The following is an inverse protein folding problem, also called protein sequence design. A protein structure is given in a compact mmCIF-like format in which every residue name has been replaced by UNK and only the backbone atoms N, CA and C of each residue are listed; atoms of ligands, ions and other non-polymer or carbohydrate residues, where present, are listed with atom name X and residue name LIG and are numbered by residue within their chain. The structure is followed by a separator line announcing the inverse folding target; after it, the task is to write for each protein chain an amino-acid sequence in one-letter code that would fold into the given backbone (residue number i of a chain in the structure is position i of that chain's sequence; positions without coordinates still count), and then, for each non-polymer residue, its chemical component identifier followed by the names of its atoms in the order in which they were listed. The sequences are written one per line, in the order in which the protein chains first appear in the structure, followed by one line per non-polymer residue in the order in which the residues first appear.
data_IF_176725338556
#
_entry.id   IF_176725338556
#
_cell.length_a   1.000
_cell.length_b   1.000
_cell.length_c   1.000
_cell.angle_alpha   90.00
_cell.angle_beta   90.00
_cell.angle_gamma   90.00
#
_symmetry.space_group_name_H-M   'P 1'
#
loop_
_entity.id
_entity.type
_entity.pdbx_description
1 polymer ?
#
# COMPACT_ATOMS: atom_id res chain seq x y z
N UNK A 1 24.92 -22.23 -25.89
CA UNK A 1 25.70 -21.56 -26.68
C UNK A 1 25.18 -20.86 -27.05
N UNK A 2 24.75 -19.63 -27.48
CA UNK A 2 24.00 -18.66 -28.91
C UNK A 2 23.55 -18.91 -30.13
N UNK A 3 22.85 -19.38 -30.97
CA UNK A 3 21.84 -19.76 -31.94
C UNK A 3 23.10 -18.95 -33.01
N UNK A 4 23.59 -19.88 -33.74
CA UNK A 4 24.28 -19.27 -34.91
C UNK A 4 23.83 -18.16 -35.47
N UNK A 5 22.24 -18.16 -35.98
CA UNK A 5 21.69 -16.78 -36.51
C UNK A 5 21.96 -15.37 -35.75
N UNK A 6 21.61 -15.66 -34.40
CA UNK A 6 21.82 -14.76 -33.28
C UNK A 6 23.15 -14.04 -32.99
N UNK A 7 24.26 -14.76 -32.95
CA UNK A 7 25.89 -15.01 -33.46
C UNK A 7 26.19 -13.83 -34.57
N UNK A 8 25.92 -14.34 -35.44
CA UNK A 8 26.08 -13.53 -36.78
C UNK A 8 25.50 -11.97 -36.68
N UNK A 9 24.46 -12.05 -35.62
CA UNK A 9 23.45 -10.81 -36.37
C UNK A 9 24.41 -9.84 -35.32
N UNK A 10 24.74 -9.83 -33.95
CA UNK A 10 25.71 -9.68 -32.80
C UNK A 10 26.96 -9.02 -33.33
N UNK A 11 27.33 -9.52 -34.40
CA UNK A 11 28.92 -8.89 -34.78
C UNK A 11 28.48 -7.72 -35.99
N UNK A 12 27.11 -7.34 -35.74
CA UNK A 12 26.85 -6.69 -37.35
C UNK A 12 26.44 -4.96 -36.18
N UNK A 13 26.03 -5.31 -35.00
CA UNK A 13 25.52 -4.41 -34.16
C UNK A 13 26.38 -2.89 -34.01
N UNK A 14 25.92 -1.80 -34.09
CA UNK A 14 26.89 -0.59 -33.82
C UNK A 14 26.74 -0.23 -32.83
N UNK A 15 28.33 -0.28 -31.84
CA UNK A 15 28.25 -0.06 -30.53
C UNK A 15 27.96 1.42 -30.32
N UNK A 16 27.21 1.77 -29.33
CA UNK A 16 26.90 2.78 -28.68
C UNK A 16 27.87 3.51 -27.91
N UNK A 17 27.82 2.54 -26.71
CA UNK A 17 29.44 3.20 -26.35
C UNK A 17 29.59 1.66 -25.46
N UNK A 18 30.82 1.35 -24.96
CA UNK A 18 31.15 0.43 -24.32
C UNK A 18 30.40 -0.82 -24.19
N UNK A 19 29.51 -0.87 -23.11
CA UNK A 19 28.68 -1.38 -22.63
C UNK A 19 26.91 -1.50 -23.51
N UNK A 20 26.95 -0.93 -24.43
CA UNK A 20 25.52 -0.13 -25.22
C UNK A 20 25.75 -0.60 -26.91
N UNK A 21 24.90 -1.27 -27.32
CA UNK A 21 24.58 -1.41 -28.80
C UNK A 21 23.29 -1.24 -29.34
N UNK A 22 23.64 -0.45 -30.25
CA UNK A 22 21.92 -0.29 -31.26
C UNK A 22 21.41 -1.80 -32.05
N UNK A 23 20.52 -2.03 -31.50
CA UNK A 23 20.09 -3.32 -32.49
C UNK A 23 18.28 -3.05 -32.69
N UNK A 24 18.04 -3.80 -33.44
CA UNK A 24 16.12 -3.51 -34.19
C UNK A 24 15.96 -4.77 -33.09
N UNK A 25 14.50 -3.85 -32.75
CA UNK A 25 13.64 -4.82 -32.14
C UNK A 25 13.43 -6.16 -32.12
N UNK A 26 13.16 -6.53 -33.38
CA UNK A 26 13.13 -8.04 -33.49
C UNK A 26 14.41 -8.74 -33.22
N UNK A 27 15.68 -8.40 -32.95
CA UNK A 27 17.01 -8.69 -32.98
C UNK A 27 16.73 -9.18 -31.13
N UNK A 28 16.61 -8.03 -30.64
CA UNK A 28 16.36 -7.76 -28.94
C UNK A 28 15.43 -8.81 -28.28
N UNK A 29 13.96 -8.65 -28.84
CA UNK A 29 13.34 -9.57 -28.62
C UNK A 29 13.50 -11.13 -29.06
N UNK A 30 14.07 -11.28 -29.91
CA UNK A 30 14.54 -13.26 -30.19
C UNK A 30 15.36 -13.44 -29.44
N UNK A 31 16.51 -12.40 -28.94
CA UNK A 31 18.04 -12.78 -28.15
C UNK A 31 17.10 -12.95 -27.03
N UNK A 32 16.60 -12.48 -26.17
CA UNK A 32 15.24 -12.17 -25.39
C UNK A 32 14.71 -13.78 -24.86
N UNK A 33 13.85 -13.94 -25.90
CA UNK A 33 13.21 -15.24 -26.32
C UNK A 33 14.05 -16.44 -25.87
N UNK A 34 15.25 -16.33 -27.01
CA UNK A 34 16.06 -17.26 -26.38
C UNK A 34 16.89 -17.81 -25.43
N UNK A 35 16.92 -16.60 -24.99
CA UNK A 35 17.66 -16.65 -23.18
C UNK A 35 16.55 -17.28 -21.84
N UNK A 36 15.53 -16.86 -21.98
CA UNK A 36 14.43 -17.41 -21.29
C UNK A 36 14.00 -18.87 -21.93
N UNK A 37 14.10 -19.16 -22.86
CA UNK A 37 13.80 -20.73 -23.04
C UNK A 37 15.03 -21.72 -22.69
N UNK A 38 15.88 -21.14 -23.00
CA UNK A 38 17.44 -21.55 -22.47
C UNK A 38 17.90 -21.64 -20.86
N UNK A 39 16.77 -21.25 -20.44
CA UNK A 39 16.97 -21.02 -18.78
C UNK A 39 15.79 -21.97 -18.06
N UNK A 40 14.86 -22.01 -18.90
CA UNK A 40 13.41 -22.66 -18.74
C UNK A 40 13.83 -24.27 -19.16
N UNK A 41 14.51 -24.35 -20.12
CA UNK A 41 14.91 -25.53 -19.75
C UNK A 41 15.97 -26.53 -19.41
N UNK A 42 16.98 -25.59 -19.52
CA UNK A 42 17.76 -25.98 -17.86
C UNK A 42 17.83 -25.75 -16.49
N UNK A 43 16.88 -25.27 -16.12
CA UNK A 43 16.63 -24.89 -14.75
C UNK A 43 14.87 -25.04 -14.34
N UNK A 44 14.18 -25.63 -15.55
CA UNK A 44 12.77 -25.61 -15.37
C UNK A 44 12.18 -24.71 -15.27
N UNK A 45 10.45 -24.46 -14.87
CA UNK A 45 9.58 -23.41 -14.91
C UNK A 45 9.85 -22.69 -13.66
N UNK A 46 9.97 -23.21 -12.84
CA UNK A 46 10.23 -21.99 -11.53
C UNK A 46 11.71 -21.10 -11.44
N UNK A 47 12.50 -21.87 -12.26
CA UNK A 47 13.10 -20.45 -12.62
C UNK A 47 12.78 -19.33 -13.25
N UNK A 48 12.06 -19.49 -13.55
CA UNK A 48 11.85 -17.86 -13.93
C UNK A 48 10.30 -17.03 -13.13
N UNK A 49 10.44 -15.80 -13.08
CA UNK A 49 9.32 -15.00 -12.48
C UNK A 49 9.17 -14.06 -13.49
N UNK A 50 7.72 -13.52 -12.87
CA UNK A 50 7.42 -12.17 -13.95
C UNK A 50 6.89 -10.99 -12.88
N UNK A 51 7.33 -9.98 -13.08
CA UNK A 51 6.95 -8.53 -12.35
C UNK A 51 6.42 -7.47 -13.07
N UNK A 52 4.80 -7.59 -12.73
CA UNK A 52 3.98 -6.68 -13.61
C UNK A 52 3.92 -5.28 -13.01
N UNK A 53 4.46 -4.38 -13.56
CA UNK A 53 3.76 -2.69 -13.49
C UNK A 53 2.30 -2.76 -13.25
N UNK A 54 1.43 -1.43 -12.63
CA UNK A 54 0.35 -1.10 -12.66
C UNK A 54 0.05 0.12 -13.27
N UNK A 55 1.11 0.67 -14.35
CA UNK A 55 1.08 1.95 -15.04
C UNK A 55 0.85 1.53 -16.50
N UNK A 56 -0.26 0.23 -16.73
CA UNK A 56 -0.05 -0.07 -17.81
C UNK A 56 -1.34 -0.56 -18.01
N UNK A 57 -2.10 -0.90 -19.56
CA UNK A 57 -3.34 -1.14 -19.38
C UNK A 57 -3.78 -2.26 -18.84
N UNK A 58 -5.03 -2.72 -18.51
CA UNK A 58 -5.42 -4.35 -18.23
C UNK A 58 -5.01 -5.00 -19.75
N UNK A 59 -5.21 -4.96 -20.77
CA UNK A 59 -4.73 -5.62 -21.72
C UNK A 59 -3.26 -6.11 -21.48
N UNK A 60 -2.21 -4.84 -21.08
CA UNK A 60 -0.85 -5.23 -21.32
C UNK A 60 -0.69 -6.12 -20.22
N UNK A 61 -1.32 -6.15 -18.95
CA UNK A 61 -1.58 -7.01 -17.85
C UNK A 61 -1.37 -7.98 -17.93
N UNK A 62 -2.68 -8.43 -18.58
CA UNK A 62 -3.50 -9.55 -19.48
C UNK A 62 -1.93 -10.23 -20.23
N UNK A 63 -1.89 -10.24 -21.19
CA UNK A 63 -0.32 -10.22 -22.32
C UNK A 63 0.07 -10.55 -21.19
N UNK A 64 0.77 -10.07 -20.30
CA UNK A 64 1.94 -10.30 -19.69
C UNK A 64 1.68 -11.57 -18.35
N UNK A 65 0.85 -11.60 -17.46
CA UNK A 65 0.53 -12.85 -17.07
C UNK A 65 0.46 -14.06 -17.79
N UNK A 66 -0.33 -14.09 -19.36
CA UNK A 66 -0.26 -15.22 -20.23
C UNK A 66 1.44 -15.54 -20.12
N UNK A 67 1.92 -14.40 -20.58
CA UNK A 67 2.79 -15.11 -21.28
C UNK A 67 4.09 -15.42 -19.83
N UNK A 68 3.79 -15.35 -18.73
CA UNK A 68 4.46 -15.89 -17.71
C UNK A 68 3.73 -17.18 -17.50
N UNK A 69 2.69 -17.55 -17.20
CA UNK A 69 1.81 -18.54 -16.93
C UNK A 69 2.03 -19.47 -18.48
N UNK A 70 1.49 -18.86 -19.46
CA UNK A 70 1.21 -20.41 -20.73
C UNK A 70 3.02 -20.18 -21.07
N UNK A 71 3.22 -19.33 -21.75
CA UNK A 71 4.99 -19.30 -22.91
C UNK A 71 5.84 -19.77 -21.77
N UNK A 72 6.16 -19.50 -20.60
CA UNK A 72 7.25 -19.67 -19.66
C UNK A 72 6.69 -20.96 -18.77
N UNK A 73 5.50 -21.19 -18.56
CA UNK A 73 4.81 -22.26 -17.74
C UNK A 73 5.17 -22.26 -15.95
N UNK A 74 5.04 -20.37 -15.68
CA UNK A 74 5.87 -20.43 -14.11
C UNK A 74 4.65 -19.71 -13.59
N UNK A 75 4.60 -20.50 -12.40
CA UNK A 75 3.71 -19.99 -11.42
C UNK A 75 3.96 -18.64 -11.02
N UNK A 76 4.66 -18.43 -11.09
CA UNK A 76 5.54 -17.26 -10.50
C UNK A 76 5.03 -15.93 -10.86
N UNK A 77 4.14 -15.29 -10.96
CA UNK A 77 3.81 -13.99 -11.18
C UNK A 77 2.98 -13.05 -10.43
N UNK A 78 3.74 -11.70 -10.28
CA UNK A 78 3.17 -10.53 -9.14
C UNK A 78 3.67 -9.48 -9.73
N UNK A 79 3.26 -8.62 -8.98
CA UNK A 79 2.48 -7.09 -9.70
C UNK A 79 2.90 -6.27 -8.50
N UNK A 80 3.17 -4.92 -8.67
CA UNK A 80 3.41 -3.35 -7.83
C UNK A 80 2.57 -3.64 -6.80
N UNK A 81 1.22 -4.05 -6.70
CA UNK A 81 0.17 -4.20 -5.28
C UNK A 81 0.86 -4.79 -4.48
N UNK A 82 1.57 -5.19 -4.24
CA UNK A 82 2.39 -6.11 -3.57
C UNK A 82 3.10 -5.62 -2.60
N UNK A 83 3.79 -4.52 -2.79
CA UNK A 83 4.62 -3.21 -2.23
C UNK A 83 3.68 -2.12 -1.84
N UNK A 84 2.69 -1.84 -2.34
CA UNK A 84 1.76 -0.73 -2.47
C UNK A 84 0.72 -1.07 -1.71
N UNK A 85 -0.46 -1.62 -1.76
CA UNK A 85 -1.72 -1.71 -1.16
C UNK A 85 -1.79 -2.85 -0.34
N UNK A 86 -1.46 -3.69 -1.12
CA UNK A 86 -1.78 -5.49 -0.28
C UNK A 86 -1.75 -5.16 1.19
N UNK A 87 -0.68 -4.56 2.10
CA UNK A 87 -0.83 -4.39 3.12
C UNK A 87 -1.81 -3.30 3.76
N UNK A 88 -2.62 -2.66 3.10
CA UNK A 88 -3.94 -2.50 3.08
C UNK A 88 -5.28 -3.12 3.14
N UNK A 89 -5.43 -4.15 2.15
CA UNK A 89 -6.08 -5.26 2.29
C UNK A 89 -5.69 -6.17 3.07
N UNK A 90 -4.33 -6.61 3.47
CA UNK A 90 -4.20 -7.39 4.60
C UNK A 90 -4.88 -7.12 5.81
N UNK A 91 -4.68 -5.55 6.63
CA UNK A 91 -4.68 -5.09 7.46
C UNK A 91 -6.52 -5.00 8.20
N UNK A 92 -6.98 -3.87 6.90
CA UNK A 92 -8.55 -4.41 6.70
C UNK A 92 -9.27 -5.63 6.65
N UNK A 93 -8.44 -6.90 6.08
CA UNK A 93 -9.30 -7.75 6.26
C UNK A 93 -9.24 -8.97 6.86
N UNK A 94 -8.38 -8.47 7.51
CA UNK A 94 -8.02 -9.00 8.97
C UNK A 94 -8.80 -8.60 10.10
N UNK A 95 -9.30 -7.18 10.06
CA UNK A 95 -9.65 -6.13 11.40
C UNK A 95 -11.83 -6.09 10.85
N UNK A 96 -12.03 -5.80 9.76
CA UNK A 96 -13.09 -5.14 8.98
C UNK A 96 -13.87 -6.15 8.24
N UNK A 97 -12.83 -7.32 7.52
CA UNK A 97 -13.26 -8.50 6.49
C UNK A 97 -13.73 -8.16 5.05
N UNK A 98 -12.87 -6.48 4.88
CA UNK A 98 -12.88 -5.95 3.54
C UNK A 98 -11.82 -5.12 3.31
N UNK A 99 -10.89 -5.26 2.46
CA UNK A 99 -10.17 -3.94 1.71
C UNK A 99 -10.00 -2.99 0.96
N UNK A 100 -11.32 -2.70 0.81
CA UNK A 100 -11.39 -1.33 -0.05
C UNK A 100 -11.86 -0.24 0.71
N UNK A 101 -11.95 1.14 0.02
CA UNK A 101 -12.86 2.01 0.73
C UNK A 101 -14.17 2.21 1.18
N UNK A 102 -14.31 2.51 2.36
CA UNK A 102 -15.58 2.05 2.61
C UNK A 102 -16.81 3.07 2.47
N UNK A 103 -16.24 3.97 1.99
CA UNK A 103 -17.15 5.36 1.56
C UNK A 103 -17.08 6.11 0.02
N UNK A 104 -17.34 6.84 -0.18
CA UNK A 104 -17.25 7.46 -1.37
C UNK A 104 -16.58 8.56 -1.01
N UNK A 105 -16.03 9.30 -2.26
CA UNK A 105 -15.34 10.67 -2.07
C UNK A 105 -15.93 11.81 -1.68
N UNK A 106 -17.33 11.58 -2.16
CA UNK A 106 -18.33 12.62 -2.02
C UNK A 106 -18.59 13.01 -0.39
N UNK A 107 -18.65 11.92 0.42
CA UNK A 107 -18.43 12.00 1.70
C UNK A 107 -17.63 12.90 2.32
N UNK A 108 -16.46 13.48 1.69
CA UNK A 108 -15.64 14.37 2.53
C UNK A 108 -16.47 16.17 2.55
N UNK A 109 -17.90 16.11 1.31
CA UNK A 109 -18.39 17.34 1.79
C UNK A 109 -19.03 17.36 2.87
N UNK A 110 -18.99 16.02 3.67
CA UNK A 110 -20.50 15.63 4.93
C UNK A 110 -19.74 14.50 6.06
N UNK A 111 -18.03 15.17 5.92
CA UNK A 111 -17.17 14.93 7.01
C UNK A 111 -16.87 16.32 7.89
N UNK A 112 -16.91 15.91 9.33
CA UNK A 112 -16.27 17.06 10.16
C UNK A 112 -14.74 17.36 10.60
N UNK A 113 -14.39 16.01 10.06
CA UNK A 113 -12.57 16.01 10.30
C UNK A 113 -12.01 15.04 9.18
N UNK A 114 -10.73 15.30 9.15
CA UNK A 114 -10.02 14.63 7.63
C UNK A 114 -8.78 14.57 8.13
N UNK A 115 -8.42 13.34 8.44
CA UNK A 115 -6.79 13.00 8.67
C UNK A 115 -6.06 12.46 7.50
N UNK A 116 -5.56 12.80 6.86
CA UNK A 116 -4.52 12.19 6.24
C UNK A 116 -2.74 11.91 6.70
N UNK A 117 -2.71 10.56 6.41
CA UNK A 117 -1.36 10.00 6.90
C UNK A 117 -0.52 9.44 5.93
N UNK A 118 0.67 9.99 5.48
CA UNK A 118 1.75 9.21 4.75
C UNK A 118 1.19 9.12 2.74
N UNK A 119 0.61 10.20 2.91
CA UNK A 119 0.04 10.59 1.40
C UNK A 119 0.88 11.90 1.17
N UNK A 120 1.09 12.58 -0.01
CA UNK A 120 1.40 13.52 -0.83
C UNK A 120 -0.08 13.92 -1.58
N UNK A 121 -1.11 13.94 -1.19
CA UNK A 121 -2.49 13.81 -1.59
C UNK A 121 -2.52 15.05 -2.85
N UNK A 122 -2.30 16.04 -3.08
CA UNK A 122 -2.28 17.37 -4.01
C UNK A 122 -1.62 16.85 -5.04
N UNK A 123 -0.29 16.20 -5.13
CA UNK A 123 0.41 15.77 -6.50
C UNK A 123 -0.56 13.98 -6.67
N UNK A 124 -0.24 13.28 -5.76
CA UNK A 124 -0.83 12.05 -6.38
C UNK A 124 -2.32 11.68 -6.65
N UNK A 125 -3.08 12.73 -5.99
CA UNK A 125 -5.02 12.14 -6.29
C UNK A 125 -5.31 13.66 -5.94
N UNK A 126 -5.10 14.29 -7.17
CA UNK A 126 -5.71 16.09 -6.82
C UNK A 126 -6.74 16.19 -6.94
N UNK A 127 -7.68 14.98 -7.61
CA UNK A 127 -9.30 15.64 -7.95
C UNK A 127 -9.65 15.27 -5.75
N UNK A 128 -9.07 14.34 -5.01
CA UNK A 128 -9.58 14.31 -3.92
C UNK A 128 -8.76 15.15 -3.11
N UNK A 129 -7.39 15.82 -3.35
CA UNK A 129 -7.48 17.03 -3.12
C UNK A 129 -7.98 18.01 -2.27
N UNK A 130 -8.47 18.06 -3.80
CA UNK A 130 -9.55 19.14 -4.18
C UNK A 130 -10.46 19.46 -3.44
N UNK A 131 -11.44 18.51 -3.03
CA UNK A 131 -12.42 18.16 -1.85
C UNK A 131 -12.15 18.69 -0.20
N UNK A 132 -11.08 17.89 -0.52
CA UNK A 132 -10.29 18.24 1.00
C UNK A 132 -9.90 19.55 1.00
N UNK A 133 -9.55 20.08 0.46
CA UNK A 133 -9.27 21.78 0.63
C UNK A 133 -10.37 22.53 0.77
N UNK A 134 -11.41 22.19 -0.15
CA UNK A 134 -12.85 23.07 -0.21
C UNK A 134 -13.24 22.71 0.95
N UNK A 135 -13.16 21.87 1.47
CA UNK A 135 -13.85 21.43 2.69
C UNK A 135 -13.44 22.33 4.23
N UNK A 136 -11.94 22.43 3.88
CA UNK A 136 -10.95 22.92 4.60
C UNK A 136 -11.29 24.71 4.83
N UNK A 137 -11.50 24.96 3.69
CA UNK A 137 -11.52 26.44 3.31
C UNK A 137 -13.07 26.81 3.87
N UNK A 138 -14.07 26.01 3.16
CA UNK A 138 -15.16 26.53 4.18
C UNK A 138 -15.57 26.17 5.00
N UNK A 139 -14.83 25.50 6.06
CA UNK A 139 -15.34 25.20 7.35
C UNK A 139 -15.76 24.29 7.69
N UNK A 140 -15.82 23.05 6.87
CA UNK A 140 -16.94 22.18 6.86
C UNK A 140 -16.17 21.21 7.87
N UNK A 141 -15.14 21.32 7.60
CA UNK A 141 -14.21 19.88 8.35
C UNK A 141 -12.76 20.35 8.26
N UNK A 142 -12.23 20.12 9.84
CA UNK A 142 -10.78 20.53 9.86
C UNK A 142 -9.86 19.45 9.33
N UNK A 143 -8.85 19.90 8.88
CA UNK A 143 -7.56 18.77 8.28
C UNK A 143 -6.77 18.85 9.00
N UNK A 144 -6.33 17.19 8.91
CA UNK A 144 -4.63 17.28 9.73
C UNK A 144 -4.21 16.41 8.73
N UNK A 145 -2.94 16.44 8.35
CA UNK A 145 -2.21 15.71 7.83
C UNK A 145 -0.63 15.27 8.61
N UNK A 146 0.04 14.46 8.27
CA UNK A 146 0.81 13.33 9.18
C UNK A 146 1.74 12.78 8.35
N UNK A 147 3.08 13.43 8.07
CA UNK A 147 4.18 13.01 6.88
C UNK A 147 5.56 13.17 7.45
N UNK A 148 6.04 12.45 6.90
CA UNK A 148 7.39 12.86 6.99
C UNK A 148 8.32 13.90 6.41
N UNK A 149 7.22 14.83 5.79
CA UNK A 149 7.94 16.12 5.53
C UNK A 149 6.46 16.78 4.94
N UNK A 150 6.72 17.70 5.53
CA UNK A 150 5.45 19.28 4.84
C UNK A 150 4.74 19.01 3.55
N UNK A 151 3.93 19.01 3.01
CA UNK A 151 3.55 19.01 1.61
C UNK A 151 2.33 19.92 1.66
N UNK A 152 2.03 20.17 0.16
CA UNK A 152 0.77 21.18 -0.22
C UNK A 152 -0.34 21.07 0.45
N UNK A 153 -1.00 20.45 0.92
CA UNK A 153 -2.28 20.32 1.48
C UNK A 153 -2.17 20.53 3.03
N UNK A 154 -0.95 21.05 3.26
CA UNK A 154 -1.02 21.38 5.21
C UNK A 154 -1.52 23.00 5.14
N UNK A 155 -0.67 23.62 3.88
CA UNK A 155 -1.70 25.02 4.00
C UNK A 155 -2.63 25.13 4.08
N UNK A 156 -3.90 24.27 4.35
CA UNK A 156 -5.21 24.12 4.45
C UNK A 156 -5.50 23.43 5.89
N UNK A 157 -4.99 23.02 6.66
CA UNK A 157 -4.95 22.59 7.63
C UNK A 157 -3.50 22.30 8.78
N UNK A 158 -3.63 21.51 9.76
CA UNK A 158 -2.56 21.46 10.87
C UNK A 158 -1.45 20.14 10.42
N UNK A 159 -0.47 20.67 10.05
CA UNK A 159 0.60 19.59 9.94
C UNK A 159 1.44 18.86 10.77
N UNK A 160 1.65 17.41 11.26
CA UNK A 160 2.17 16.91 12.08
C UNK A 160 3.24 16.38 10.94
N UNK A 161 4.75 16.62 11.30
CA UNK A 161 6.04 16.12 10.78
C UNK A 161 6.46 14.96 11.99
N UNK A 162 6.33 13.89 11.09
CA UNK A 162 6.54 12.63 12.24
C UNK A 162 7.78 11.92 11.39
N UNK A 163 8.94 11.14 12.35
CA UNK A 163 10.20 10.38 12.16
C UNK A 163 9.67 9.31 10.89
N UNK A 164 10.66 9.25 10.12
CA UNK A 164 10.97 8.08 9.98
C UNK A 164 9.89 6.50 10.35
N UNK A 165 9.10 5.75 9.93
CA UNK A 165 8.84 4.74 10.78
C UNK A 165 7.90 4.85 12.18
N UNK A 166 7.44 6.21 12.37
CA UNK A 166 6.91 6.23 13.17
C UNK A 166 5.12 6.25 13.54
N UNK A 167 5.23 5.56 11.57
CA UNK A 167 3.47 5.23 11.82
C UNK A 167 2.60 4.79 12.78
N UNK A 168 3.17 3.42 12.95
CA UNK A 168 2.21 2.81 14.28
C UNK A 168 2.76 3.55 15.77
N UNK A 169 3.74 3.88 15.85
CA UNK A 169 3.62 4.65 16.94
C UNK A 169 2.70 5.42 17.25
N UNK A 170 2.65 6.79 16.41
CA UNK A 170 1.63 7.66 16.10
C UNK A 170 0.26 7.33 16.24
N UNK A 171 0.15 6.30 15.82
CA UNK A 171 -1.84 5.41 15.62
C UNK A 171 -1.41 4.97 17.07
N UNK A 172 -0.68 4.18 17.52
CA UNK A 172 -1.46 3.81 18.92
C UNK A 172 -1.06 4.57 19.91
N UNK A 173 -0.31 5.80 19.83
CA UNK A 173 -0.77 7.33 20.96
C UNK A 173 -1.84 7.64 20.83
N UNK A 174 -2.84 7.95 19.59
CA UNK A 174 -3.86 8.31 18.99
C UNK A 174 -4.70 7.13 19.99
N UNK A 175 -4.76 6.02 20.00
CA UNK A 175 -5.35 5.15 20.15
C UNK A 175 -5.70 5.02 22.10
N UNK A 176 -3.97 5.76 22.32
CA UNK A 176 -4.00 5.39 23.58
C UNK A 176 -4.47 6.87 24.82
N UNK A 177 -5.12 7.57 23.69
CA UNK A 177 -5.51 9.11 23.97
C UNK A 177 -6.93 8.87 23.73
N UNK A 178 -7.77 8.23 23.33
CA UNK A 178 -8.95 8.03 23.04
C UNK A 178 -9.54 6.99 24.00
N UNK A 179 -8.60 5.90 24.36
CA UNK A 179 -9.03 5.08 25.00
C UNK A 179 -8.44 5.19 26.87
N UNK A 180 -7.66 6.06 26.98
CA UNK A 180 -7.73 6.88 28.42
C UNK A 180 -8.50 8.11 28.48
N UNK A 181 -8.59 8.71 28.09
CA UNK A 181 -10.00 9.44 27.97
C UNK A 181 -11.19 9.12 27.91
N UNK A 182 -11.36 7.81 27.47
CA UNK A 182 -13.00 7.27 27.46
C UNK A 182 -13.46 7.75 25.65
N UNK A 183 -12.70 8.42 24.86
CA UNK A 183 -13.82 9.02 24.18
C UNK A 183 -13.87 8.03 22.48
N UNK A 184 -14.26 6.71 23.61
CA UNK A 184 -14.63 6.04 22.25
C UNK A 184 -16.42 5.49 22.62
N UNK A 185 -16.42 5.24 21.22
CA UNK A 185 -18.05 4.78 21.15
C UNK A 185 -18.51 3.68 21.78
N UNK A 186 -18.92 3.15 23.32
CA UNK A 186 -19.48 2.27 23.56
C UNK A 186 -20.58 1.16 22.91
N UNK A 187 -21.35 1.69 22.20
CA UNK A 187 -22.47 1.34 21.64
C UNK A 187 -21.86 1.12 20.50
N UNK A 188 -21.52 1.55 19.59
CA UNK A 188 -20.53 1.12 18.69
C UNK A 188 -19.87 -0.73 18.37
N UNK A 189 -19.36 -0.90 19.78
CA UNK A 189 -18.26 -1.92 20.24
C UNK A 189 -18.56 -2.79 20.45
N UNK A 190 -19.80 -2.53 21.40
CA UNK A 190 -20.59 -3.60 22.09
C UNK A 190 -21.38 -4.24 20.86
N UNK A 191 -22.12 -3.48 19.81
CA UNK A 191 -22.72 -4.03 18.99
C UNK A 191 -22.06 -4.93 17.51
N UNK A 192 -20.86 -4.12 17.48
CA UNK A 192 -20.22 -4.68 16.19
C UNK A 192 -18.64 -5.17 15.82
N UNK A 193 -18.07 -5.03 17.25
CA UNK A 193 -16.70 -5.03 17.47
C UNK A 193 -16.57 -7.07 18.43
N UNK A 194 -16.07 -6.83 18.58
CA UNK A 194 -14.84 -8.30 19.49
C UNK A 194 -13.33 -8.43 20.03
N UNK A 195 -12.82 -8.49 20.77
CA UNK A 195 -11.45 -8.71 21.37
C UNK A 195 -11.69 -7.04 22.04
N UNK A 196 -12.45 -5.84 22.67
CA UNK A 196 -12.11 -4.87 22.39
C UNK A 196 -11.09 -4.54 23.91
N UNK A 197 -11.44 -5.24 24.65
CA UNK A 197 -10.83 -5.27 26.30
C UNK A 197 -9.69 -6.02 26.10
N UNK A 198 -9.23 -6.65 25.41
CA UNK A 198 -7.66 -7.16 24.86
C UNK A 198 -6.80 -5.86 24.02
N UNK A 199 -7.49 -5.47 23.40
CA UNK A 199 -6.66 -4.71 22.29
C UNK A 199 -6.52 -3.21 23.49
N UNK A 200 -7.57 -2.83 24.25
CA UNK A 200 -7.39 -1.45 25.34
C UNK A 200 -6.11 -2.38 25.93
N UNK A 201 -6.29 -3.13 26.75
CA UNK A 201 -5.21 -3.56 27.59
C UNK A 201 -3.88 -3.41 27.19
N UNK A 202 -3.83 -3.73 26.15
CA UNK A 202 -2.30 -4.00 24.97
C UNK A 202 -1.90 -2.18 24.80
N UNK A 203 -2.62 -1.30 24.32
CA UNK A 203 -2.76 0.38 24.10
C UNK A 203 -1.80 0.49 25.66
N UNK A 204 -2.96 0.27 26.52
CA UNK A 204 -2.77 1.43 27.96
C UNK A 204 -1.64 0.32 28.71
N UNK A 205 -1.17 -0.29 28.09
CA UNK A 205 -0.24 -1.15 29.22
C UNK A 205 0.85 -0.85 28.71
N UNK A 206 0.91 -0.39 26.75
CA UNK A 206 2.74 -0.05 26.20
C UNK A 206 2.97 1.41 27.04
N UNK A 207 4.17 1.44 27.30
CA UNK A 207 4.74 2.78 27.60
C UNK A 207 4.97 3.37 26.43
N UNK A 208 5.08 3.12 25.21
CA UNK A 208 5.76 3.86 23.83
C UNK A 208 3.98 4.33 23.47
N UNK A 209 2.99 3.90 23.89
CA UNK A 209 1.73 4.60 23.13
C UNK A 209 1.12 5.86 24.35
N UNK A 210 1.56 5.39 25.54
CA UNK A 210 1.77 6.87 26.46
C UNK A 210 2.08 7.99 25.94
N UNK A 211 1.65 9.13 25.44
CA UNK A 211 2.50 10.98 25.57
C UNK A 211 3.15 11.13 26.81
N UNK A 212 2.79 10.76 27.94
CA UNK A 212 3.59 11.52 28.77
C UNK A 212 4.79 10.03 28.84
N UNK A 213 5.06 9.67 28.83
CA UNK A 213 6.23 8.82 28.66
C UNK A 213 7.29 9.19 27.40
N UNK A 214 6.50 9.26 26.36
CA UNK A 214 7.05 9.78 25.26
C UNK A 214 7.56 11.23 25.05
N UNK A 215 7.36 12.04 26.21
CA UNK A 215 7.89 13.58 26.57
C UNK A 215 9.39 13.38 26.74
N UNK A 216 9.71 12.06 27.76
CA UNK A 216 10.96 12.02 27.98
C UNK A 216 11.76 11.40 26.90
N UNK A 217 11.37 10.57 26.06
CA UNK A 217 11.89 9.97 24.48
C UNK A 217 12.84 11.12 23.41
N UNK A 218 13.75 11.53 23.42
CA UNK A 218 14.83 11.79 22.82
C UNK A 218 13.88 12.14 21.20
N UNK A 219 13.60 13.20 20.58
CA UNK A 219 13.59 13.21 19.68
C UNK A 219 11.74 13.54 19.18
N UNK A 220 11.13 12.51 20.12
CA UNK A 220 9.53 12.29 19.86
C UNK A 220 8.39 13.56 20.71
N UNK A 221 9.53 14.45 21.48
CA UNK A 221 8.80 15.25 22.24
C UNK A 221 7.54 16.12 22.25
N UNK A 222 7.75 16.76 20.88
CA UNK A 222 7.09 17.38 19.85
C UNK A 222 5.56 16.83 19.50
N UNK A 223 5.66 15.49 19.37
CA UNK A 223 4.38 14.77 18.79
C UNK A 223 3.59 14.59 20.28
N UNK A 224 4.08 14.83 21.60
CA UNK A 224 2.89 14.35 22.56
C UNK A 224 1.91 15.63 22.83
N UNK A 225 2.40 16.30 22.78
CA UNK A 225 1.49 17.71 22.33
C UNK A 225 0.67 18.20 21.12
N UNK A 226 1.08 17.28 19.90
CA UNK A 226 -0.01 17.37 18.33
C UNK A 226 -1.00 16.11 18.35
N UNK A 227 -0.64 14.65 18.64
CA UNK A 227 -0.96 13.47 18.93
C UNK A 227 -2.75 13.65 19.48
N UNK A 228 -2.50 14.42 20.92
CA UNK A 228 -3.57 14.25 21.56
C UNK A 228 -4.87 15.04 20.78
N UNK A 229 -4.11 16.30 20.14
CA UNK A 229 -5.17 16.91 19.71
C UNK A 229 -6.15 16.52 18.59
N UNK A 230 -5.49 15.69 17.49
CA UNK A 230 -5.59 15.05 16.51
C UNK A 230 -6.91 13.53 16.74
N UNK A 231 -5.90 13.24 17.77
CA UNK A 231 -6.95 12.26 18.91
C UNK A 231 -8.13 12.62 18.94
N UNK A 232 -8.09 13.52 19.86
CA UNK A 232 -10.04 13.68 20.17
C UNK A 232 -10.50 14.36 19.00
N UNK A 233 -10.01 14.90 17.69
CA UNK A 233 -10.83 15.64 16.92
C UNK A 233 -10.98 14.59 16.26
N UNK A 234 -10.51 12.99 15.94
CA UNK A 234 -10.83 12.43 15.86
C UNK A 234 -12.14 11.17 16.29
N UNK A 235 -11.97 11.50 17.66
CA UNK A 235 -12.37 10.73 18.36
C UNK A 235 -14.04 11.63 18.16
N UNK A 236 -14.76 12.26 18.23
CA UNK A 236 -15.57 13.57 18.66
C UNK A 236 -16.18 14.39 17.66
N UNK A 237 -15.19 14.11 16.64
CA UNK A 237 -16.11 14.32 14.84
C UNK A 237 -16.26 13.39 14.03
N UNK A 238 -17.11 13.32 13.48
CA UNK A 238 -17.31 12.44 12.06
C UNK A 238 -16.08 12.66 11.66
N UNK A 239 -15.24 11.45 11.48
CA UNK A 239 -13.82 11.41 10.81
C UNK A 239 -13.81 10.62 9.54
N UNK A 240 -13.28 11.13 8.64
CA UNK A 240 -12.56 10.36 7.63
C UNK A 240 -10.97 10.16 7.37
N UNK A 241 -10.67 9.01 7.58
CA UNK A 241 -9.23 8.66 7.74
C UNK A 241 -8.63 8.05 6.30
N UNK A 242 -7.34 8.86 5.36
CA UNK A 242 -7.04 8.95 4.35
C UNK A 242 -5.58 8.32 4.75
N UNK A 243 -5.02 7.43 4.20
CA UNK A 243 -4.02 6.73 4.00
C UNK A 243 -3.01 6.63 2.31
N UNK A 244 -2.14 6.92 2.56
CA UNK A 244 -1.06 6.77 1.03
C UNK A 244 0.09 5.80 1.21
N UNK A 245 1.00 5.64 0.46
CA UNK A 245 2.36 4.90 0.13
C UNK A 245 3.26 4.95 1.58
N UNK A 246 2.87 5.83 2.22
CA UNK A 246 3.54 6.23 3.21
C UNK A 246 3.53 5.66 4.62
N UNK A 247 1.89 4.21 4.38
CA UNK A 247 1.71 3.86 5.69
C UNK A 247 2.19 2.62 5.34
N UNK A 248 1.92 2.22 4.02
CA UNK A 248 2.16 0.97 3.52
C UNK A 248 3.26 0.11 2.99
N UNK A 249 4.16 0.97 2.52
CA UNK A 249 5.36 0.79 2.25
C UNK A 249 6.80 0.68 3.52
N UNK A 250 6.04 -0.27 4.53
CA UNK A 250 6.96 -0.63 5.55
C UNK A 250 6.92 -1.74 6.37
N UNK A 251 7.60 -2.23 6.64
CA UNK A 251 7.64 -3.68 7.24
C UNK A 251 6.42 -3.88 8.19
N UNK A 252 5.98 -3.29 9.11
CA UNK A 252 5.10 -3.12 9.96
C UNK A 252 3.44 -2.23 9.51
N UNK A 253 3.71 -2.14 7.66
CA UNK A 253 2.37 -1.46 6.81
C UNK A 253 1.05 -2.02 7.00
N UNK A 254 1.05 -3.43 7.27
CA UNK A 254 -0.26 -4.17 7.72
C UNK A 254 -0.49 -3.81 8.94
N UNK A 255 0.32 -3.21 9.90
CA UNK A 255 -0.40 -3.66 11.42
C UNK A 255 -0.51 -2.26 11.76
N UNK A 256 -0.06 -0.96 10.94
CA UNK A 256 -0.52 0.18 10.61
C UNK A 256 -1.70 0.54 10.55
N UNK A 257 -1.98 0.07 9.26
CA UNK A 257 -3.58 -0.33 8.37
C UNK A 257 -4.41 -0.81 9.58
N UNK A 258 -3.97 -2.09 10.27
CA UNK A 258 -4.90 -2.56 11.68
C UNK A 258 -5.12 -1.66 12.60
N UNK A 259 -4.17 -0.57 13.22
CA UNK A 259 -4.21 0.32 13.68
C UNK A 259 -5.15 0.98 13.15
N UNK A 260 -4.96 2.09 12.23
CA UNK A 260 -6.20 3.02 11.77
C UNK A 260 -7.75 2.23 11.78
N UNK A 261 -8.05 0.99 11.66
CA UNK A 261 -9.09 0.04 11.79
C UNK A 261 -9.51 0.43 12.97
N UNK A 262 -8.63 -0.16 13.57
CA UNK A 262 -9.23 -0.04 15.26
C UNK A 262 -9.35 1.66 15.91
N UNK A 263 -8.54 2.38 15.43
CA UNK A 263 -9.25 3.45 15.89
C UNK A 263 -10.74 3.92 15.06
N UNK A 264 -10.65 3.55 13.67
CA UNK A 264 -12.28 3.87 13.27
C UNK A 264 -13.53 3.17 13.84
N UNK A 265 -13.04 1.62 14.62
CA UNK A 265 -13.91 0.96 14.91
C UNK A 265 -14.41 1.74 16.37
N UNK A 266 -13.20 2.05 17.13
CA UNK A 266 -13.48 1.93 18.64
C UNK A 266 -14.36 3.57 18.59
N UNK A 267 -13.93 4.21 17.44
CA UNK A 267 -15.12 5.87 17.54
C UNK A 267 -16.17 5.92 17.00
N UNK A 268 -16.75 4.68 16.03
CA UNK A 268 -17.72 4.59 15.24
C UNK A 268 -17.76 5.15 14.15
N UNK A 269 -16.24 5.36 13.74
CA UNK A 269 -16.13 6.34 12.25
C UNK A 269 -16.40 5.32 11.21
N UNK A 270 -17.31 4.58 11.18
CA UNK A 270 -17.18 3.79 9.77
C UNK A 270 -18.15 3.21 9.82
N UNK A 271 -19.11 2.65 9.01
CA UNK A 271 -20.16 2.72 8.06
C UNK A 271 -21.31 3.78 8.26
N UNK A 272 -21.08 5.03 8.14
CA UNK A 272 -22.06 6.19 8.17
C UNK A 272 -21.48 7.31 7.34
N UNK A 273 -22.68 7.87 6.52
CA UNK A 273 -21.78 9.06 5.96
C UNK A 273 -21.18 10.14 6.38
N UNK A 274 -20.18 9.95 5.70
CA UNK A 274 -19.19 11.35 6.86
C UNK A 274 -18.29 11.05 7.18
N UNK A 275 -17.82 9.48 7.83
CA UNK A 275 -17.10 8.60 7.98
C UNK A 275 -15.99 7.53 7.35
N UNK A 276 -15.12 7.47 7.40
CA UNK A 276 -14.88 6.35 7.20
C UNK A 276 -13.11 5.53 6.82
N UNK A 277 -12.72 4.95 5.96
CA UNK A 277 -11.30 4.39 5.78
C UNK A 277 -11.16 4.32 4.07
N UNK A 278 -9.83 5.34 3.93
CA UNK A 278 -10.12 5.78 2.91
C UNK A 278 -8.41 5.50 1.85
N UNK A 279 -8.26 3.93 2.07
CA UNK A 279 -6.93 3.98 1.20
C UNK A 279 -7.02 4.60 -0.07
N UNK A 280 -5.87 5.45 -0.58
CA UNK A 280 -5.46 6.10 -1.89
C UNK A 280 -4.30 5.58 -2.27
N UNK A 281 -4.80 4.63 -3.39
CA UNK A 281 -4.13 3.17 -4.41
C UNK A 281 -3.11 4.76 -4.92
N UNK A 282 -1.82 4.03 -5.49
CA UNK A 282 -0.44 4.46 -6.02
C UNK A 282 -0.43 4.82 -7.38
N UNK A 283 -0.60 3.32 -7.95
CA UNK A 283 -0.59 3.23 -9.07
C UNK A 283 -2.28 3.22 -9.85
N UNK A 284 -2.31 4.18 -10.78
CA UNK A 284 -3.44 4.33 -11.91
C UNK A 284 -4.67 3.19 -12.08
N UNK A 285 -3.77 2.03 -12.38
CA UNK A 285 -4.36 0.78 -12.87
C UNK A 285 -3.75 -0.37 -12.17
N UNK A 286 -3.65 0.06 -10.67
CA UNK A 286 -3.56 -1.39 -9.88
C UNK A 286 -4.63 -2.29 -9.94
N UNK A 287 -5.66 -2.20 -9.44
CA UNK A 287 -6.87 -2.73 -10.07
C UNK A 287 -7.19 -3.61 -11.28
N UNK A 288 -6.92 -2.95 -12.20
CA UNK A 288 -7.12 -4.06 -13.54
C UNK A 288 -5.66 -4.57 -13.88
N UNK A 289 -4.85 -4.48 -13.26
CA UNK A 289 -3.63 -5.61 -13.30
C UNK A 289 -3.77 -6.58 -12.30
N UNK A 290 -4.57 -6.58 -11.22
CA UNK A 290 -5.42 -7.27 -10.58
C UNK A 290 -6.03 -8.28 -10.47
N UNK A 291 -7.09 -7.56 -11.35
CA UNK A 291 -8.62 -7.61 -12.31
C UNK A 291 -7.96 -9.56 -13.55
N UNK A 292 -6.90 -8.88 -14.09
CA UNK A 292 -6.32 -9.41 -15.43
C UNK A 292 -5.45 -10.69 -14.58
N UNK A 293 -5.46 -10.89 -13.69
CA UNK A 293 -4.78 -12.32 -13.38
C UNK A 293 -2.67 -11.81 -12.95
N UNK A 294 -2.28 -10.82 -12.74
CA UNK A 294 -1.32 -10.54 -12.56
C UNK A 294 -0.95 -10.60 -10.59
N UNK A 295 -1.11 -11.39 -10.25
CA UNK A 295 -0.77 -12.37 -9.11
C UNK A 295 -0.35 -13.54 -8.82
N UNK A 296 0.06 -14.39 -8.01
CA UNK A 296 0.18 -15.18 -7.59
C UNK A 296 -0.48 -16.23 -7.52
N UNK A 297 -1.39 -15.55 -6.42
CA UNK A 297 -2.52 -16.75 -6.42
C UNK A 297 -3.73 -16.60 -7.11
N UNK A 298 -4.35 -15.94 -8.19
CA UNK A 298 -4.95 -15.75 -8.88
C UNK A 298 -4.84 -15.21 -10.21
N UNK A 299 -5.26 -16.03 -10.94
CA UNK A 299 -5.91 -15.84 -12.41
C UNK A 299 -6.46 -14.82 -12.78
N UNK A 300 -6.91 -14.36 -14.42
CA UNK A 300 -7.83 -13.34 -14.69
C UNK A 300 -9.35 -13.87 -13.99
N UNK A 301 -10.00 -12.83 -13.63
CA UNK A 301 -10.92 -12.87 -13.17
C UNK A 301 -11.22 -13.33 -11.91
N UNK A 302 -10.11 -13.58 -11.27
CA UNK A 302 -9.89 -14.02 -9.62
C UNK A 302 -10.32 -16.04 -9.85
N UNK A 303 -10.00 -16.16 -10.94
CA UNK A 303 -9.95 -17.57 -10.96
C UNK A 303 -8.22 -18.34 -9.90
N UNK A 304 -9.12 -19.20 -9.46
CA UNK A 304 -7.81 -19.91 -8.57
C UNK A 304 -6.42 -20.82 -9.36
N UNK A 305 -5.55 -20.45 -9.90
CA UNK A 305 -4.60 -21.39 -10.49
C UNK A 305 -4.53 -22.54 -9.83
N UNK A 306 -3.94 -24.01 -10.57
CA UNK A 306 -4.02 -25.17 -10.41
C UNK A 306 -2.64 -24.82 -9.53
N UNK A 307 -1.25 -24.31 -9.67
CA UNK A 307 -0.61 -24.53 -8.66
C UNK A 307 -0.01 -22.27 -8.43
N UNK A 308 -0.51 -22.26 -6.68
CA UNK A 308 -0.09 -20.85 -6.57
C UNK A 308 1.53 -20.72 -6.73
N UNK A 309 1.85 -19.50 -7.40
CA UNK A 309 3.01 -19.10 -6.84
C UNK A 309 3.50 -18.33 -5.99
N UNK A 310 4.95 -17.61 -6.31
CA UNK A 310 5.48 -17.11 -5.15
C UNK A 310 5.09 -15.60 -4.89
N UNK A 311 4.90 -14.60 -4.03
CA UNK A 311 4.95 -13.49 -3.31
C UNK A 311 6.50 -12.80 -4.02
N UNK A 312 6.25 -11.19 -4.35
CA UNK A 312 7.77 -11.00 -4.34
C UNK A 312 8.43 -11.17 -3.34
N UNK A 313 8.38 -11.06 -2.20
CA UNK A 313 9.13 -11.08 -0.63
C UNK A 313 10.17 -12.21 -1.22
N UNK A 314 9.06 -13.19 -1.13
CA UNK A 314 9.25 -14.83 -1.67
C UNK A 314 10.46 -15.42 -2.67
N UNK A 315 10.01 -14.61 -3.71
CA UNK A 315 10.56 -14.38 -5.00
C UNK A 315 12.07 -13.76 -5.10
N UNK A 316 12.15 -12.86 -4.00
CA UNK A 316 13.45 -12.10 -3.52
C UNK A 316 14.40 -12.96 -3.15
N UNK A 317 13.73 -13.83 -2.15
CA UNK A 317 14.62 -14.60 -1.11
C UNK A 317 15.32 -15.46 -2.57
N UNK A 318 14.28 -16.15 -3.15
CA UNK A 318 14.69 -17.63 -4.00
C UNK A 318 15.60 -17.17 -5.19
N UNK A 319 15.64 -15.29 -5.57
CA UNK A 319 16.82 -15.14 -5.95
C UNK A 319 18.16 -15.41 -5.63
N UNK A 320 18.00 -14.61 -4.19
CA UNK A 320 19.09 -14.72 -3.20
C UNK A 320 19.77 -15.94 -3.05
N UNK A 321 19.20 -17.15 -3.22
CA UNK A 321 19.31 -18.86 -3.00
C UNK A 321 19.54 -18.95 -4.45
N UNK A 322 19.54 -18.39 -5.50
CA UNK A 322 19.83 -18.86 -6.75
C UNK A 322 18.97 -19.76 -7.45
N UNK A 323 17.37 -19.91 -7.04
CA UNK A 323 16.86 -20.99 -7.07
C UNK A 323 15.86 -20.50 -8.65
N UNK A 324 15.71 -18.60 -8.44
CA UNK A 324 15.41 -18.12 -9.59
C UNK A 324 16.65 -17.29 -10.32
N UNK A 325 16.51 -17.62 -11.80
CA UNK A 325 17.35 -17.61 -12.65
C UNK A 325 17.13 -16.31 -13.75
N UNK A 326 15.60 -15.87 -13.95
CA UNK A 326 15.48 -14.89 -14.72
C UNK A 326 14.24 -14.41 -14.36
N UNK A 327 14.02 -12.72 -14.31
CA UNK A 327 12.84 -12.07 -13.91
C UNK A 327 12.60 -11.42 -15.31
N UNK A 328 11.41 -11.18 -15.94
CA UNK A 328 10.75 -10.05 -16.48
C UNK A 328 9.57 -9.17 -16.15
#
# INVERSE_FOLDING_TARGET
ELPRELKARVKTLKSFDENYYEAPYEFTTSLAAWKLMDIKEKYGRHAFCGMGGARTSCESSYVFQKFVRNAMNSPHVDNCARVCHSPSLKGMRTTIGEGAATNPFDDIYKTENIVVMGSNTTEAHPIVANRMIKAARDKTATLSVIDVRQTQLSKFGEQLIIPYEANLLVLNMMAYVILSEKLYNTEFIDSRCTGFEAYKDSILNDPYANPEYMKNVSGYEYLTEQIPTVARLYATKKSMFFWGLGITEHLDGSYAVMAITHLSMMTGNIGKTGTGLMPLRGQNNVQGACDTGCLPYYGPDYSVPEEIGLMTPQLIDEMIAGKIKAMY
#
